data_IF_881343194469
#
_entry.id   IF_881343194469
#
_cell.length_a   1.000
_cell.length_b   1.000
_cell.length_c   1.000
_cell.angle_alpha   90.00
_cell.angle_beta   90.00
_cell.angle_gamma   90.00
#
_symmetry.space_group_name_H-M   'P 1'
#
loop_
_entity.id
_entity.type
_entity.pdbx_description
1 polymer ?
#
# COMPACT_ATOMS: atom_id res chain seq x y z
N UNK A 1 6.15 0.02 -26.29
CA UNK A 1 5.39 -0.12 -25.17
C UNK A 1 3.74 -0.41 -24.42
N UNK A 2 4.31 -0.97 -23.56
CA UNK A 2 2.76 -0.82 -22.91
C UNK A 2 2.30 0.18 -22.03
N UNK A 3 1.18 0.61 -22.82
CA UNK A 3 0.39 2.31 -22.48
C UNK A 3 -0.32 1.77 -21.31
N UNK A 4 -0.13 2.36 -20.15
CA UNK A 4 -0.86 2.52 -19.38
C UNK A 4 -1.76 3.60 -19.62
N UNK A 5 -3.00 3.29 -19.82
CA UNK A 5 -4.29 3.89 -19.96
C UNK A 5 -5.26 3.96 -18.91
N UNK A 6 -6.23 4.68 -18.91
CA UNK A 6 -7.44 5.09 -17.54
C UNK A 6 -7.69 3.91 -17.37
N UNK A 7 -8.40 3.01 -18.25
CA UNK A 7 -8.82 2.01 -18.34
C UNK A 7 -7.91 0.53 -16.95
N UNK A 8 -6.03 0.90 -16.78
CA UNK A 8 -5.56 0.15 -15.64
C UNK A 8 -5.81 0.75 -14.46
N UNK A 9 -6.16 2.46 -14.37
CA UNK A 9 -6.69 2.63 -12.56
C UNK A 9 -7.94 2.62 -12.72
N UNK A 10 -8.73 2.94 -13.42
CA UNK A 10 -10.51 2.92 -13.36
C UNK A 10 -11.40 1.79 -14.46
N UNK A 11 -10.93 0.32 -13.92
CA UNK A 11 -11.80 -0.39 -15.02
C UNK A 11 -12.80 -0.65 -14.72
N UNK A 12 -13.88 -0.76 -15.81
CA UNK A 12 -15.09 -1.28 -15.88
C UNK A 12 -15.07 -2.91 -15.70
N UNK A 13 -16.72 -2.83 -15.35
CA UNK A 13 -16.87 -4.65 -15.53
C UNK A 13 -16.18 -5.73 -15.78
N UNK A 14 -16.32 -5.43 -17.14
CA UNK A 14 -15.55 -6.10 -18.70
C UNK A 14 -13.97 -6.15 -18.14
N UNK A 15 -13.62 -4.83 -17.80
CA UNK A 15 -12.07 -4.85 -17.79
C UNK A 15 -11.07 -5.54 -16.71
N UNK A 16 -11.94 -5.55 -15.42
CA UNK A 16 -11.33 -6.44 -14.49
C UNK A 16 -11.36 -7.70 -14.78
N UNK A 17 -11.96 -8.26 -15.21
CA UNK A 17 -11.49 -9.68 -16.32
C UNK A 17 -10.45 -9.95 -16.68
N UNK A 18 -10.20 -8.77 -17.37
CA UNK A 18 -8.71 -9.30 -18.07
C UNK A 18 -7.69 -8.91 -17.20
N UNK A 19 -7.36 -10.06 -16.98
CA UNK A 19 -6.05 -9.98 -16.21
C UNK A 19 -4.60 -9.50 -16.77
N UNK A 20 -4.78 -9.24 -18.34
CA UNK A 20 -3.32 -8.55 -18.96
C UNK A 20 -3.69 -7.28 -18.87
N UNK A 21 -4.41 -6.61 -18.58
CA UNK A 21 -4.27 -5.35 -18.03
C UNK A 21 -3.50 -5.12 -16.70
N UNK A 22 -3.98 -5.85 -15.73
CA UNK A 22 -2.95 -6.44 -14.67
C UNK A 22 -1.82 -6.27 -14.65
N UNK A 23 -1.39 -7.56 -15.54
CA UNK A 23 -0.04 -7.72 -16.31
C UNK A 23 0.66 -6.72 -16.97
N UNK A 24 -0.04 -5.56 -17.77
CA UNK A 24 0.51 -5.01 -18.24
C UNK A 24 0.52 -3.58 -17.43
N UNK A 25 -0.13 -3.26 -15.77
CA UNK A 25 0.28 -2.41 -15.20
C UNK A 25 1.26 -2.38 -14.12
N UNK A 26 2.02 -3.65 -14.04
CA UNK A 26 3.06 -4.46 -12.95
C UNK A 26 4.05 -5.18 -13.90
N UNK A 27 3.86 -4.35 -15.37
CA UNK A 27 5.74 -4.85 -16.10
C UNK A 27 6.64 -4.21 -16.31
N UNK A 28 7.45 -4.48 -16.01
CA UNK A 28 9.01 -4.05 -15.63
C UNK A 28 9.33 -2.61 -16.19
N UNK A 29 8.17 -2.26 -17.37
CA UNK A 29 8.58 -1.02 -18.05
C UNK A 29 7.52 -0.24 -17.10
N UNK A 30 6.65 -0.05 -16.44
CA UNK A 30 6.00 0.54 -15.60
C UNK A 30 6.71 1.18 -14.28
N UNK A 31 7.51 0.06 -13.82
CA UNK A 31 8.30 -0.03 -13.07
C UNK A 31 9.48 0.95 -13.01
N UNK A 32 10.31 0.57 -14.11
CA UNK A 32 11.66 1.56 -14.80
C UNK A 32 10.56 2.98 -14.90
N UNK A 33 9.64 3.00 -15.35
CA UNK A 33 9.19 4.62 -15.60
C UNK A 33 8.79 5.38 -14.21
N UNK A 34 8.78 5.05 -13.35
CA UNK A 34 7.95 5.10 -11.81
C UNK A 34 9.11 5.49 -11.43
N UNK A 35 10.58 4.52 -11.14
CA UNK A 35 11.80 5.44 -10.75
C UNK A 35 12.50 6.05 -11.57
N UNK A 36 12.07 6.15 -12.66
CA UNK A 36 12.76 7.58 -13.42
C UNK A 36 12.13 9.03 -13.01
N UNK A 37 10.26 8.72 -12.98
CA UNK A 37 9.44 9.68 -12.48
C UNK A 37 10.31 10.30 -10.81
N UNK A 38 10.17 9.21 -10.15
CA UNK A 38 10.86 9.08 -8.65
C UNK A 38 12.47 9.85 -8.75
N UNK A 39 13.14 9.62 -9.38
CA UNK A 39 14.38 10.45 -9.41
C UNK A 39 14.41 12.10 -10.20
N UNK A 40 13.51 12.07 -10.93
CA UNK A 40 12.80 13.63 -11.49
C UNK A 40 11.91 14.20 -10.57
N UNK A 41 11.23 13.66 -9.78
CA UNK A 41 11.14 14.43 -8.42
C UNK A 41 11.96 15.17 -7.66
N UNK A 42 12.98 14.10 -7.03
CA UNK A 42 13.84 14.83 -6.10
C UNK A 42 14.96 15.41 -6.61
N UNK A 43 15.25 15.10 -8.31
CA UNK A 43 15.77 16.80 -8.62
C UNK A 43 15.18 17.68 -9.05
N UNK A 44 13.78 18.21 -8.81
CA UNK A 44 12.92 19.04 -9.03
C UNK A 44 12.64 19.88 -7.65
N UNK A 45 12.65 18.42 -6.63
CA UNK A 45 12.01 18.54 -5.39
C UNK A 45 12.78 18.41 -4.64
N UNK A 46 13.45 19.00 -3.49
CA UNK A 46 14.47 19.08 -2.33
C UNK A 46 13.72 17.22 -1.79
N UNK A 47 14.33 16.55 -1.39
CA UNK A 47 13.95 15.48 -1.17
C UNK A 47 12.92 15.45 0.54
N UNK A 48 11.75 15.70 0.36
CA UNK A 48 10.43 15.63 1.40
C UNK A 48 10.66 14.41 1.57
N UNK A 49 11.04 13.69 3.19
CA UNK A 49 11.38 12.54 3.54
C UNK A 49 9.28 12.50 3.48
N UNK A 50 9.07 11.03 3.06
CA UNK A 50 7.99 10.49 3.15
C UNK A 50 7.07 10.74 4.02
N UNK A 51 5.91 11.40 4.07
CA UNK A 51 5.33 12.02 5.56
C UNK A 51 5.02 10.47 5.79
N UNK A 52 5.72 9.95 6.82
CA UNK A 52 5.09 9.06 7.86
C UNK A 52 4.04 8.98 8.19
N UNK A 53 2.58 8.90 7.81
CA UNK A 53 1.23 8.95 8.09
C UNK A 53 1.77 8.42 9.82
N UNK A 54 1.67 9.36 10.75
CA UNK A 54 1.63 9.12 12.30
C UNK A 54 0.31 8.13 12.62
N UNK A 55 0.70 7.23 12.81
CA UNK A 55 -0.59 6.49 13.31
C UNK A 55 -0.56 6.82 14.57
N UNK A 56 -2.11 7.44 15.10
CA UNK A 56 -1.72 8.11 16.64
C UNK A 56 -1.49 7.20 17.50
N UNK A 57 -0.54 7.61 18.57
CA UNK A 57 -0.50 7.39 19.44
C UNK A 57 -1.78 7.64 20.43
N UNK A 58 -1.83 6.55 21.01
CA UNK A 58 -2.75 6.59 21.98
C UNK A 58 -2.17 7.01 23.56
N UNK A 59 -1.89 8.54 23.98
CA UNK A 59 -1.19 8.48 25.11
C UNK A 59 -2.37 8.49 26.04
N UNK A 60 -2.03 7.06 27.25
CA UNK A 60 -2.23 6.80 28.37
C UNK A 60 -1.54 6.19 29.32
N UNK A 61 -0.39 6.72 29.98
CA UNK A 61 0.16 5.55 31.18
C UNK A 61 -0.65 5.80 32.33
N UNK A 62 -1.79 4.53 32.38
CA UNK A 62 -2.32 4.76 34.17
C UNK A 62 -1.95 2.50 33.87
N UNK A 63 -1.05 2.24 35.07
CA UNK A 63 -1.49 1.18 36.12
C UNK A 63 -2.84 0.04 35.90
N UNK A 64 -2.64 -0.76 35.32
CA UNK A 64 -3.25 -2.01 36.30
C UNK A 64 -3.80 -3.21 34.88
N UNK A 65 -2.56 -4.24 34.82
CA UNK A 65 -2.86 -5.54 34.45
C UNK A 65 -3.24 -6.37 35.46
N UNK A 66 -5.00 -5.91 35.37
CA UNK A 66 -5.71 -6.63 35.91
C UNK A 66 -5.71 -8.55 34.73
N UNK A 67 -5.34 -9.39 35.49
CA UNK A 67 -5.10 -10.72 35.10
C UNK A 67 -6.65 -10.88 35.53
N UNK A 68 -6.96 -11.13 33.95
CA UNK A 68 -8.44 -11.58 34.09
C UNK A 68 -8.27 -13.44 33.67
N UNK A 69 -8.19 -13.89 34.46
CA UNK A 69 -8.34 -15.37 34.48
C UNK A 69 -9.84 -16.52 33.63
N UNK A 70 -9.54 -17.45 33.45
CA UNK A 70 -9.90 -18.39 32.97
C UNK A 70 -10.98 -18.46 31.40
N UNK A 71 -10.81 -19.19 30.83
CA UNK A 71 -11.40 -19.87 29.88
C UNK A 71 -10.59 -21.54 29.56
N UNK A 72 -10.91 -22.50 30.60
CA UNK A 72 -10.43 -24.21 30.11
C UNK A 72 -11.06 -24.37 29.34
N UNK A 73 -10.30 -24.91 27.82
CA UNK A 73 -11.06 -25.70 27.25
C UNK A 73 -11.12 -27.16 27.71
N UNK A 74 -11.66 -27.77 27.87
CA UNK A 74 -11.84 -29.56 27.46
C UNK A 74 -11.82 -29.46 26.71
N UNK A 75 -10.35 -30.58 26.48
CA UNK A 75 -10.37 -31.52 24.74
C UNK A 75 -11.21 -33.16 25.64
N UNK A 76 -12.34 -33.33 24.64
CA UNK A 76 -12.41 -35.06 25.34
C UNK A 76 -11.79 -35.94 24.77
#
# INVERSE_FOLDING_TARGET
>A
MPKVTPVHLSPKNFEKMRVSYAFQLFSNDVVKALRLYKELLTSQYEATEPTTSQEDQPTDQSDDIATWSNWSVTQY
#
